data_IF_483387878987
#
_entry.id   IF_483387878987
#
_cell.length_a   1.000
_cell.length_b   1.000
_cell.length_c   1.000
_cell.angle_alpha   90.00
_cell.angle_beta   90.00
_cell.angle_gamma   90.00
#
_symmetry.space_group_name_H-M   'P 1'
#
loop_
_entity.id
_entity.type
_entity.pdbx_description
1 polymer ?
#
# COMPACT_ATOMS: atom_id res chain seq x y z
N UNK A 1 -23.46 -7.76 -2.46
CA UNK A 1 -22.35 -8.65 -3.16
C UNK A 1 -21.49 -8.74 -2.19
N UNK A 2 -19.89 -10.08 -2.41
CA UNK A 2 -19.17 -10.06 -1.79
C UNK A 2 -18.04 -10.73 -2.82
N UNK A 3 -17.10 -9.54 -2.28
CA UNK A 3 -15.52 -9.04 -2.98
C UNK A 3 -14.11 -10.04 -2.77
N UNK A 4 -13.82 -10.95 -3.31
CA UNK A 4 -12.62 -11.29 -3.15
C UNK A 4 -11.32 -10.90 -3.42
N UNK A 5 -10.34 -10.73 -2.85
CA UNK A 5 -8.81 -9.67 -3.63
C UNK A 5 -8.05 -10.85 -4.41
N UNK A 6 -7.80 -11.10 -5.76
CA UNK A 6 -7.00 -11.76 -6.16
C UNK A 6 -5.63 -12.60 -5.49
N UNK A 7 -5.00 -11.34 -5.10
CA UNK A 7 -3.61 -11.21 -4.54
C UNK A 7 -3.80 -11.47 -3.18
N UNK A 8 -4.75 -11.07 -2.30
CA UNK A 8 -3.99 -11.54 -0.97
C UNK A 8 -5.47 -12.71 -0.23
N UNK A 9 -6.39 -12.75 -1.08
CA UNK A 9 -7.51 -13.34 -0.11
C UNK A 9 -8.42 -12.77 0.49
N UNK A 10 -8.31 -11.01 0.56
CA UNK A 10 -9.17 -10.65 1.47
C UNK A 10 -10.79 -10.79 1.40
N UNK A 11 -11.39 -10.74 1.91
CA UNK A 11 -12.88 -11.00 1.33
C UNK A 11 -13.67 -9.38 2.12
N UNK A 12 -14.60 -8.79 1.47
CA UNK A 12 -15.22 -7.64 1.82
C UNK A 12 -16.71 -7.90 1.19
N UNK A 13 -17.61 -7.29 1.73
CA UNK A 13 -18.89 -7.48 2.13
C UNK A 13 -19.45 -5.73 1.34
N UNK A 14 -19.93 -5.67 0.28
CA UNK A 14 -20.20 -4.64 -0.42
C UNK A 14 -21.50 -4.68 -1.22
N UNK A 15 -22.30 -3.42 -0.79
CA UNK A 15 -24.05 -3.39 -1.56
C UNK A 15 -23.65 -3.40 -3.00
N UNK A 16 -24.90 -3.60 -3.26
CA UNK A 16 -24.65 -3.60 -5.67
C UNK A 16 -25.08 -2.51 -5.61
N UNK A 17 -25.09 -1.49 -5.05
CA UNK A 17 -25.49 -0.14 -5.23
C UNK A 17 -24.57 0.62 -5.79
N UNK A 18 -23.37 0.06 -5.37
CA UNK A 18 -21.81 0.71 -5.21
C UNK A 18 -21.03 0.35 -6.34
N UNK A 19 -21.48 -0.44 -7.14
CA UNK A 19 -20.86 -0.94 -8.20
C UNK A 19 -22.12 -0.65 -9.79
N UNK A 20 -21.47 -0.09 -10.65
CA UNK A 20 -22.28 0.28 -11.34
C UNK A 20 -22.51 -0.69 -12.53
N UNK A 21 -23.44 -0.44 -12.81
CA UNK A 21 -23.95 -1.69 -14.24
C UNK A 21 -22.66 -1.63 -15.83
N UNK A 22 -22.28 -1.06 -15.41
CA UNK A 22 -20.51 -1.12 -16.26
C UNK A 22 -19.54 -1.53 -15.56
N UNK A 23 -19.84 -2.11 -14.59
CA UNK A 23 -18.84 -2.26 -13.60
C UNK A 23 -17.75 -1.10 -13.18
N UNK A 24 -16.78 -1.49 -12.56
CA UNK A 24 -15.86 -0.73 -12.01
C UNK A 24 -14.78 -1.31 -11.02
N UNK A 25 -13.85 -0.21 -11.10
CA UNK A 25 -12.25 -0.67 -10.88
C UNK A 25 -12.45 -0.70 -8.74
N UNK A 26 -11.88 -1.86 -8.41
CA UNK A 26 -11.85 -1.90 -7.00
C UNK A 26 -10.46 -1.91 -6.64
N UNK A 27 -10.38 -1.21 -5.36
CA UNK A 27 -8.73 -1.27 -5.04
C UNK A 27 -8.64 -2.35 -3.63
N UNK A 28 -8.53 -3.20 -2.93
CA UNK A 28 -7.83 -4.01 -1.64
C UNK A 28 -7.19 -2.70 -0.95
N UNK A 29 -8.05 -2.64 -0.10
CA UNK A 29 -7.13 -2.25 1.31
C UNK A 29 -6.33 -2.34 2.04
N UNK A 30 -6.15 -4.28 2.01
CA UNK A 30 -5.02 -5.00 2.56
C UNK A 30 -4.12 -4.64 1.73
N UNK A 31 -3.97 -4.67 0.62
CA UNK A 31 -2.66 -4.94 -0.47
C UNK A 31 -2.44 -4.35 -1.11
N UNK A 32 -3.70 -3.12 -1.78
CA UNK A 32 -3.57 -2.06 -2.69
C UNK A 32 -3.50 -2.37 -4.51
N UNK A 33 -3.32 -3.59 -4.42
CA UNK A 33 -4.15 -4.27 -5.92
C UNK A 33 -5.56 -3.40 -6.19
N UNK A 34 -5.97 -3.14 -7.34
CA UNK A 34 -6.70 -2.66 -8.10
C UNK A 34 -7.44 -3.79 -9.03
N UNK A 35 -8.08 -4.09 -9.22
CA UNK A 35 -9.04 -4.71 -10.27
C UNK A 35 -10.04 -4.59 -10.61
N UNK A 36 -11.17 -5.31 -12.05
CA UNK A 36 -12.28 -4.52 -12.39
C UNK A 36 -13.29 -5.63 -11.68
N UNK A 37 -14.43 -5.06 -11.52
CA UNK A 37 -15.39 -5.78 -11.08
C UNK A 37 -16.77 -5.46 -11.71
N UNK A 38 -17.16 -6.92 -12.25
CA UNK A 38 -18.72 -6.85 -12.55
C UNK A 38 -19.90 -6.50 -11.94
N UNK A 39 -20.86 -5.71 -12.10
CA UNK A 39 -22.29 -5.71 -11.54
C UNK A 39 -23.10 -7.38 -11.46
N UNK A 40 -23.35 -7.76 -10.50
CA UNK A 40 -23.68 -9.34 -10.48
C UNK A 40 -24.90 -9.57 -11.41
N UNK A 41 -26.11 -8.52 -12.21
CA UNK A 41 -26.37 -8.63 -13.50
C UNK A 41 -25.69 -8.30 -14.31
N UNK A 42 -24.27 -8.38 -14.59
CA UNK A 42 -24.39 -8.48 -16.04
C UNK A 42 -23.48 -9.80 -15.82
N UNK A 43 -23.13 -10.52 -14.91
CA UNK A 43 -21.85 -11.66 -14.91
C UNK A 43 -23.29 -12.85 -15.55
N UNK A 44 -22.69 -12.85 -16.79
CA UNK A 44 -23.45 -13.92 -17.99
C UNK A 44 -23.73 -15.26 -17.55
N UNK A 45 -23.06 -15.50 -16.33
CA UNK A 45 -22.95 -16.85 -15.48
C UNK A 45 -24.35 -17.38 -14.83
N UNK A 46 -25.05 -15.56 -13.72
CA UNK A 46 -26.05 -15.59 -13.13
C UNK A 46 -27.02 -15.52 -14.34
N UNK A 47 -27.15 -15.00 -14.91
CA UNK A 47 -28.17 -14.84 -16.32
C UNK A 47 -29.08 -15.69 -16.68
N UNK A 48 -28.15 -16.95 -17.22
CA UNK A 48 -28.53 -18.57 -16.98
C UNK A 48 -29.26 -19.47 -15.80
N UNK A 49 -28.95 -18.33 -14.43
CA UNK A 49 -30.11 -19.35 -13.54
C UNK A 49 -31.39 -18.90 -13.01
N UNK A 50 -31.53 -17.79 -13.39
CA UNK A 50 -33.03 -16.86 -12.81
C UNK A 50 -33.69 -16.80 -14.15
N UNK A 51 -33.19 -17.35 -15.44
CA UNK A 51 -34.56 -17.76 -16.39
C UNK A 51 -35.48 -16.57 -16.95
N UNK A 52 -34.56 -15.43 -16.81
CA UNK A 52 -35.11 -14.18 -18.10
C UNK A 52 -34.70 -14.17 -19.15
N UNK A 53 -35.17 -14.96 -20.10
CA UNK A 53 -34.87 -15.14 -21.42
C UNK A 53 -34.57 -13.67 -22.10
N UNK A 54 -33.72 -13.46 -22.74
CA UNK A 54 -33.45 -12.75 -23.29
C UNK A 54 -33.52 -12.90 -25.33
N UNK A 55 -34.68 -12.84 -25.63
CA UNK A 55 -34.76 -12.89 -26.88
C UNK A 55 -33.70 -12.65 -27.69
N UNK A 56 -32.60 -13.01 -28.32
CA UNK A 56 -31.39 -12.77 -29.09
C UNK A 56 -32.48 -13.08 -30.74
N UNK A 57 -32.41 -12.28 -30.96
CA UNK A 57 -32.59 -12.11 -33.06
C UNK A 57 -31.98 -13.00 -33.81
N UNK A 58 -32.54 -14.38 -34.40
CA UNK A 58 -31.76 -15.26 -35.42
C UNK A 58 -31.44 -14.83 -36.41
N UNK A 59 -30.18 -14.62 -37.00
CA UNK A 59 -29.66 -14.47 -38.16
C UNK A 59 -29.11 -15.54 -38.78
N UNK A 60 -29.23 -16.40 -39.00
CA UNK A 60 -29.20 -17.25 -40.54
C UNK A 60 -27.26 -17.29 -40.79
N UNK A 61 -26.81 -18.70 -40.92
CA UNK A 61 -25.82 -18.95 -41.38
C UNK A 61 -26.12 -18.65 -42.87
N UNK A 62 -24.41 -18.40 -43.28
CA UNK A 62 -24.45 -18.54 -44.96
C UNK A 62 -23.10 -18.92 -44.95
N UNK A 63 -23.80 -20.16 -46.76
CA UNK A 63 -22.31 -20.96 -46.79
C UNK A 63 -21.00 -20.51 -47.07
N UNK A 64 -19.74 -20.95 -47.40
CA UNK A 64 -18.61 -20.55 -47.62
C UNK A 64 -18.62 -20.25 -49.21
N UNK A 65 -17.40 -19.30 -49.43
CA UNK A 65 -16.87 -19.49 -50.99
C UNK A 65 -15.61 -19.26 -50.39
N UNK A 66 -15.00 -19.91 -51.68
CA UNK A 66 -13.45 -19.99 -51.89
C UNK A 66 -13.21 -18.20 -53.29
N UNK A 67 -11.93 -17.71 -53.70
CA UNK A 67 -11.64 -16.74 -53.51
C UNK A 67 -11.47 -15.41 -54.58
N UNK A 68 -10.83 -14.43 -54.40
CA UNK A 68 -10.61 -12.96 -55.15
C UNK A 68 -11.43 -12.73 -55.50
N UNK A 69 -11.02 -10.91 -55.94
CA UNK A 69 -9.90 -10.02 -55.82
C UNK A 69 -9.88 -8.83 -54.71
N UNK A 70 -9.17 -8.56 -54.07
CA UNK A 70 -9.65 -7.51 -53.20
C UNK A 70 -9.95 -6.12 -54.50
N UNK A 71 -11.26 -5.19 -53.73
CA UNK A 71 -11.35 -3.97 -54.37
C UNK A 71 -11.03 -2.68 -53.53
N UNK A 72 -10.87 -1.76 -53.53
CA UNK A 72 -9.77 -0.63 -53.62
C UNK A 72 -9.67 0.39 -52.68
N UNK A 73 -9.12 0.89 -51.95
CA UNK A 73 -8.75 2.04 -51.16
C UNK A 73 -9.94 2.83 -50.98
N UNK A 74 -10.92 2.58 -49.72
CA UNK A 74 -12.07 3.76 -49.70
C UNK A 74 -11.28 4.57 -48.75
N UNK A 75 -10.98 6.26 -49.01
CA UNK A 75 -10.44 7.03 -48.13
C UNK A 75 -11.87 7.40 -47.12
N UNK A 76 -12.15 7.41 -46.19
CA UNK A 76 -12.91 7.60 -45.28
C UNK A 76 -12.51 8.80 -44.81
N UNK A 77 -13.30 10.08 -44.73
CA UNK A 77 -12.34 11.54 -44.56
C UNK A 77 -12.43 11.52 -42.86
N UNK A 78 -11.00 11.94 -42.80
CA UNK A 78 -10.66 12.50 -41.96
C UNK A 78 -11.55 13.15 -40.95
N UNK A 79 -11.85 13.10 -39.76
CA UNK A 79 -13.22 13.98 -39.69
C UNK A 79 -11.77 14.60 -38.46
N UNK A 80 -11.58 15.81 -39.27
CA UNK A 80 -10.71 17.32 -37.98
C UNK A 80 -11.80 17.43 -37.00
N UNK A 81 -11.02 16.90 -35.92
CA UNK A 81 -11.24 17.54 -34.59
C UNK A 81 -10.32 19.00 -34.29
N UNK A 82 -11.12 19.90 -34.06
CA UNK A 82 -10.21 21.08 -33.94
C UNK A 82 -9.61 21.43 -33.08
N UNK A 83 -8.45 22.01 -32.69
CA UNK A 83 -7.83 21.84 -31.77
C UNK A 83 -8.56 22.75 -29.90
N UNK A 84 -9.02 21.56 -29.06
CA UNK A 84 -9.67 22.18 -27.61
C UNK A 84 -8.47 23.12 -27.25
N UNK A 85 -9.15 24.73 -27.10
CA UNK A 85 -8.46 25.81 -26.85
C UNK A 85 -8.38 25.32 -25.29
N UNK A 86 -7.31 25.48 -24.44
CA UNK A 86 -7.61 24.97 -22.80
C UNK A 86 -9.09 26.61 -22.48
N UNK A 87 -9.84 26.41 -21.80
CA UNK A 87 -10.58 26.72 -21.34
C UNK A 87 -9.74 27.58 -20.25
N UNK A 88 -9.94 29.11 -20.24
CA UNK A 88 -9.76 29.84 -19.18
C UNK A 88 -10.07 29.27 -17.28
N UNK A 89 -9.00 29.07 -16.34
CA UNK A 89 -8.94 28.23 -15.29
C UNK A 89 -10.50 29.61 -14.42
N UNK A 90 -11.51 29.00 -14.10
CA UNK A 90 -12.19 29.82 -13.27
C UNK A 90 -12.07 30.37 -11.98
N UNK A 91 -11.76 31.88 -12.41
CA UNK A 91 -11.44 32.25 -10.96
C UNK A 91 -12.48 32.61 -9.93
N UNK A 92 -12.24 31.78 -8.63
CA UNK A 92 -13.27 31.47 -7.57
C UNK A 92 -14.10 32.87 -7.05
N UNK A 93 -14.99 33.22 -7.09
CA UNK A 93 -15.89 34.20 -6.75
C UNK A 93 -15.29 35.07 -5.28
N UNK A 94 -15.63 36.33 -5.52
CA UNK A 94 -14.01 36.81 -4.45
C UNK A 94 -15.42 36.45 -2.94
N UNK A 95 -16.22 36.28 -2.89
CA UNK A 95 -16.85 35.96 -1.53
C UNK A 95 -16.60 34.31 -0.88
N UNK A 96 -15.98 33.55 -2.36
CA UNK A 96 -15.88 31.84 -1.59
C UNK A 96 -14.46 32.16 -1.30
N UNK A 97 -13.61 32.56 -1.73
CA UNK A 97 -12.04 33.01 -1.48
C UNK A 97 -11.89 33.63 -0.37
N UNK A 98 -12.79 34.13 0.28
CA UNK A 98 -12.68 34.68 1.46
C UNK A 98 -12.96 33.98 2.92
N UNK A 99 -14.49 33.32 2.50
CA UNK A 99 -15.03 32.18 3.28
C UNK A 99 -13.66 31.04 3.27
N UNK A 100 -12.95 30.58 2.36
CA UNK A 100 -11.67 29.79 2.29
C UNK A 100 -10.83 30.22 2.95
N UNK A 101 -10.51 31.79 2.98
CA UNK A 101 -9.65 32.15 3.64
C UNK A 101 -9.77 32.44 5.22
N UNK A 102 -10.81 32.61 5.76
CA UNK A 102 -11.49 32.44 7.02
C UNK A 102 -11.30 31.14 7.58
N UNK A 103 -11.57 30.17 6.84
CA UNK A 103 -11.95 29.02 7.49
C UNK A 103 -10.50 28.51 7.30
N UNK A 104 -9.47 28.28 6.51
CA UNK A 104 -7.97 28.39 6.54
C UNK A 104 -7.59 29.13 8.04
N UNK A 105 -7.78 30.28 8.18
CA UNK A 105 -7.52 30.99 9.37
C UNK A 105 -7.71 30.14 10.84
N UNK A 106 -8.63 30.07 11.10
CA UNK A 106 -9.88 29.13 12.00
C UNK A 106 -9.15 27.77 12.38
N UNK A 107 -8.87 26.77 10.82
CA UNK A 107 -8.30 25.57 10.99
C UNK A 107 -6.70 26.05 11.52
N UNK A 108 -6.18 26.76 11.00
CA UNK A 108 -4.77 27.22 11.33
C UNK A 108 -4.48 28.07 12.78
N UNK A 109 -5.72 28.32 13.21
CA UNK A 109 -5.39 28.54 14.93
C UNK A 109 -5.83 27.36 15.59
N UNK A 110 -7.27 26.24 15.47
CA UNK A 110 -7.66 25.41 16.04
C UNK A 110 -6.21 24.37 16.10
N UNK A 111 -5.27 24.10 14.99
CA UNK A 111 -4.19 23.23 14.80
C UNK A 111 -3.14 24.18 15.47
N UNK A 112 -3.23 25.16 15.87
CA UNK A 112 -2.30 25.27 16.96
C UNK A 112 -2.08 25.66 18.27
N UNK A 113 -3.64 25.15 19.20
CA UNK A 113 -4.15 25.25 19.88
C UNK A 113 -3.85 23.50 20.26
N UNK A 114 -4.09 22.61 19.81
CA UNK A 114 -4.24 21.28 19.25
C UNK A 114 -2.79 20.64 19.82
N UNK A 115 -1.72 21.54 19.11
CA UNK A 115 -0.10 21.60 19.04
C UNK A 115 0.38 21.85 19.90
N UNK A 116 0.27 22.58 21.29
CA UNK A 116 0.30 22.47 22.43
C UNK A 116 0.12 21.29 23.56
N UNK A 117 -0.76 20.66 22.73
CA UNK A 117 -1.10 19.51 23.71
C UNK A 117 -0.67 18.10 23.14
N UNK A 118 0.07 18.31 21.99
CA UNK A 118 0.47 16.78 21.14
C UNK A 118 2.03 17.07 22.38
N UNK A 119 2.33 16.26 23.12
CA UNK A 119 3.34 15.61 23.62
C UNK A 119 4.39 15.30 22.60
N UNK A 120 5.06 16.45 22.15
CA UNK A 120 6.58 15.75 21.31
C UNK A 120 6.72 14.94 22.12
N UNK A 121 7.01 13.58 21.18
CA UNK A 121 7.78 12.27 21.80
C UNK A 121 8.94 12.37 20.95
N UNK A 122 10.14 12.67 21.40
CA UNK A 122 11.10 13.18 21.26
C UNK A 122 11.94 11.60 21.19
N UNK A 123 11.75 10.54 21.53
CA UNK A 123 11.72 9.27 21.34
C UNK A 123 11.47 8.30 20.18
N UNK A 124 11.21 8.57 19.15
CA UNK A 124 11.25 8.28 17.89
C UNK A 124 12.78 8.50 17.57
N UNK A 125 13.77 7.60 17.79
CA UNK A 125 15.24 8.26 17.50
C UNK A 125 15.68 8.36 16.06
N UNK A 126 14.79 9.23 15.10
CA UNK A 126 15.22 10.21 14.60
C UNK A 126 15.93 11.69 14.82
N UNK A 127 16.41 11.33 15.57
CA UNK A 127 17.42 12.69 15.37
C UNK A 127 18.42 13.15 14.53
N UNK A 128 17.61 14.45 14.24
CA UNK A 128 18.14 15.31 13.02
C UNK A 128 19.61 14.99 11.99
N UNK A 129 19.20 13.83 11.39
CA UNK A 129 20.62 13.49 10.48
C UNK A 129 20.62 14.88 9.41
N UNK A 130 19.22 15.75 9.27
CA UNK A 130 18.75 16.71 8.15
C UNK A 130 20.27 18.07 8.03
N UNK A 131 19.99 18.27 9.25
CA UNK A 131 20.94 19.93 9.29
C UNK A 131 22.41 19.68 9.32
N UNK A 132 23.45 18.17 9.54
CA UNK A 132 24.54 17.54 9.51
C UNK A 132 24.69 17.57 8.04
N UNK A 133 23.79 16.80 7.15
CA UNK A 133 24.20 16.58 5.98
C UNK A 133 24.07 17.99 5.09
N UNK A 134 23.30 18.76 5.07
CA UNK A 134 22.85 19.86 4.95
C UNK A 134 24.02 21.22 5.06
N UNK A 135 24.50 21.09 6.59
CA UNK A 135 26.07 21.50 6.45
C UNK A 135 26.99 20.93 6.11
N UNK A 136 27.47 19.97 5.64
CA UNK A 136 28.46 18.84 4.54
C UNK A 136 28.32 19.71 3.69
N UNK A 137 27.00 19.89 2.78
CA UNK A 137 26.72 19.82 1.74
C UNK A 137 27.12 22.02 1.69
N UNK A 138 26.99 22.33 2.24
CA UNK A 138 27.06 23.84 2.15
C UNK A 138 28.65 23.64 2.37
N UNK A 139 29.36 23.10 3.29
CA UNK A 139 30.38 23.43 3.15
C UNK A 139 31.64 22.66 2.17
N UNK A 140 30.83 21.65 1.15
CA UNK A 140 31.73 20.99 -0.09
C UNK A 140 31.09 22.08 -0.87
N UNK A 141 30.19 22.95 -1.14
CA UNK A 141 29.70 23.99 -2.22
C UNK A 141 30.71 25.29 -2.02
N UNK A 142 31.26 25.61 -0.59
CA UNK A 142 32.06 26.33 -0.24
C UNK A 142 33.85 25.75 -0.57
N UNK A 143 33.75 24.80 -0.12
CA UNK A 143 35.34 24.55 -1.27
C UNK A 143 35.29 24.39 -2.40
N UNK A 144 34.17 23.99 -3.65
CA UNK A 144 34.50 24.12 -4.38
C UNK A 144 34.47 25.20 -5.33
N UNK A 145 33.73 26.47 -4.44
CA UNK A 145 33.98 27.60 -4.89
C UNK A 145 35.49 28.46 -4.51
N UNK A 146 36.11 27.87 -3.67
CA UNK A 146 37.63 28.02 -3.38
C UNK A 146 38.30 27.53 -4.29
N UNK A 147 38.52 26.46 -4.40
CA UNK A 147 39.16 25.70 -5.71
C UNK A 147 38.91 26.36 -7.45
N UNK A 148 37.73 27.21 -7.17
CA UNK A 148 37.54 27.67 -8.45
C UNK A 148 38.06 28.57 -8.86
N UNK A 149 38.36 29.81 -7.41
CA UNK A 149 39.30 30.70 -7.94
C UNK A 149 37.91 31.88 -7.90
N UNK A 150 36.35 31.95 -7.66
CA UNK A 150 35.74 32.74 -7.82
C UNK A 150 35.50 33.57 -6.03
N UNK A 151 35.08 35.14 -6.35
CA UNK A 151 34.74 35.08 -4.60
C UNK A 151 33.28 35.21 -4.50
N UNK A 152 33.26 34.47 -3.21
CA UNK A 152 32.12 33.86 -3.15
C UNK A 152 30.76 34.61 -3.32
N UNK A 153 30.69 35.94 -3.18
CA UNK A 153 29.90 37.14 -3.42
C UNK A 153 29.56 37.50 -4.81
N UNK A 154 30.92 37.48 -5.61
CA UNK A 154 29.92 37.38 -6.78
C UNK A 154 29.72 35.96 -7.73
N UNK A 155 29.96 35.10 -7.21
CA UNK A 155 29.50 33.76 -7.69
C UNK A 155 28.11 33.99 -6.89
N UNK A 156 27.67 34.42 -6.09
CA UNK A 156 26.03 34.45 -5.48
C UNK A 156 25.18 35.18 -6.14
N UNK A 157 26.22 36.34 -6.71
CA UNK A 157 25.59 37.33 -7.68
C UNK A 157 25.36 37.05 -9.42
N UNK A 158 25.55 36.35 -9.49
CA UNK A 158 26.44 35.74 -10.80
C UNK A 158 24.87 34.71 -11.02
N UNK A 159 25.03 34.10 -10.03
CA UNK A 159 24.09 32.41 -9.27
C UNK A 159 22.20 33.24 -9.91
N UNK A 160 22.31 34.14 -8.88
CA UNK A 160 21.38 35.26 -8.59
C UNK A 160 20.75 35.85 -10.06
N UNK A 161 21.54 36.28 -10.86
CA UNK A 161 21.25 36.92 -12.42
C UNK A 161 20.55 36.16 -13.28
N UNK A 162 21.47 35.02 -12.98
CA UNK A 162 21.09 33.64 -14.18
C UNK A 162 19.61 33.04 -13.70
N UNK A 163 19.24 33.47 -12.48
CA UNK A 163 18.07 32.76 -12.21
C UNK A 163 16.85 33.71 -12.16
N UNK A 164 17.32 34.72 -12.42
CA UNK A 164 16.10 36.20 -13.23
C UNK A 164 16.45 35.77 -14.74
N UNK A 165 17.22 35.87 -15.50
CA UNK A 165 17.54 35.96 -16.82
C UNK A 165 16.22 34.63 -17.48
N UNK A 166 17.04 33.61 -16.84
CA UNK A 166 16.09 32.60 -17.13
C UNK A 166 14.44 32.39 -17.23
N UNK A 167 13.81 33.22 -16.56
CA UNK A 167 12.42 33.09 -16.29
C UNK A 167 11.62 33.92 -17.22
N UNK A 168 12.18 34.67 -18.48
CA UNK A 168 11.35 35.48 -19.01
C UNK A 168 11.42 35.55 -20.39
N UNK A 169 12.30 34.18 -21.06
CA UNK A 169 11.98 33.33 -22.52
C UNK A 169 11.88 32.40 -22.62
N UNK A 170 12.27 31.29 -21.88
CA UNK A 170 12.95 30.11 -22.95
C UNK A 170 12.13 28.87 -21.59
N UNK A 171 10.91 28.77 -21.77
CA UNK A 171 10.62 26.60 -21.28
C UNK A 171 10.89 26.58 -23.05
N UNK A 172 11.47 25.27 -22.66
CA UNK A 172 11.62 24.03 -23.98
C UNK A 172 10.38 23.93 -24.30
N UNK A 173 9.87 23.44 -25.78
CA UNK A 173 9.12 23.61 -26.54
C UNK A 173 8.13 21.95 -25.66
N UNK A 174 7.05 22.09 -25.16
CA UNK A 174 6.39 21.00 -24.19
C UNK A 174 5.98 19.77 -25.31
N UNK A 175 6.08 20.19 -26.32
CA UNK A 175 6.59 18.84 -27.46
C UNK A 175 7.66 18.06 -27.48
N UNK A 176 8.70 18.73 -26.97
CA UNK A 176 10.15 18.33 -27.33
C UNK A 176 10.33 17.29 -25.88
N UNK A 177 9.74 17.75 -24.92
CA UNK A 177 9.60 17.27 -23.49
C UNK A 177 8.75 16.31 -23.53
N UNK A 178 7.24 16.12 -23.94
CA UNK A 178 6.58 15.24 -23.88
C UNK A 178 7.06 13.89 -24.66
N UNK A 179 7.87 14.43 -25.98
CA UNK A 179 8.45 13.60 -26.90
C UNK A 179 9.90 12.63 -26.34
N UNK A 180 10.47 13.30 -25.80
CA UNK A 180 11.48 12.86 -24.83
C UNK A 180 11.11 12.21 -23.78
N UNK A 181 10.22 12.62 -22.49
CA UNK A 181 9.47 11.87 -21.76
C UNK A 181 9.24 10.18 -22.09
N UNK A 182 8.11 10.21 -23.25
CA UNK A 182 7.78 9.15 -23.55
C UNK A 182 8.62 8.00 -24.04
N UNK A 183 9.29 8.41 -24.95
CA UNK A 183 10.61 7.70 -25.42
C UNK A 183 11.60 7.06 -23.99
N UNK A 184 11.96 8.16 -23.05
CA UNK A 184 12.52 7.77 -21.89
C UNK A 184 11.36 7.09 -21.19
N UNK A 185 10.41 7.10 -20.97
CA UNK A 185 9.28 6.52 -20.30
C UNK A 185 9.09 4.82 -20.94
N UNK A 186 9.49 5.01 -22.39
CA UNK A 186 9.36 3.30 -23.11
C UNK A 186 10.13 2.53 -22.96
N UNK A 187 11.68 3.33 -23.14
CA UNK A 187 12.78 2.35 -22.19
C UNK A 187 12.84 2.58 -21.23
N UNK A 188 12.61 3.38 -20.62
CA UNK A 188 12.49 3.02 -18.92
C UNK A 188 11.15 1.97 -18.68
N UNK A 189 10.13 1.60 -19.15
CA UNK A 189 9.43 0.58 -18.69
C UNK A 189 9.52 -0.79 -18.75
N UNK A 190 10.38 -0.99 -20.20
CA UNK A 190 11.10 -1.91 -20.80
C UNK A 190 11.92 -1.88 -20.11
N UNK A 191 13.44 -1.11 -19.50
CA UNK A 191 14.24 -1.42 -19.02
C UNK A 191 13.87 -2.11 -17.38
N UNK A 192 12.53 -0.90 -16.66
CA UNK A 192 12.12 -1.06 -15.70
C UNK A 192 11.67 -3.03 -15.86
N UNK A 193 10.95 -3.54 -16.39
CA UNK A 193 10.07 -4.72 -16.97
C UNK A 193 11.27 -5.48 -16.45
N UNK A 194 12.43 -5.29 -17.74
CA UNK A 194 13.62 -6.24 -17.59
C UNK A 194 14.25 -6.50 -16.32
N UNK A 195 14.28 -5.17 -15.86
CA UNK A 195 15.07 -5.18 -13.83
C UNK A 195 13.78 -5.47 -13.30
N UNK A 196 12.82 -5.16 -12.99
CA UNK A 196 11.91 -5.82 -11.93
C UNK A 196 11.50 -7.07 -12.20
N UNK A 197 11.92 -7.79 -13.32
CA UNK A 197 11.76 -9.02 -13.60
C UNK A 197 13.22 -9.75 -13.51
N UNK A 198 14.76 -9.39 -13.06
CA UNK A 198 15.78 -9.66 -11.87
C UNK A 198 15.75 -9.07 -11.14
N UNK A 199 15.21 -7.74 -10.36
CA UNK A 199 15.26 -7.45 -8.95
C UNK A 199 14.08 -7.98 -8.23
N UNK A 200 13.19 -8.49 -8.27
CA UNK A 200 12.03 -9.17 -8.16
C UNK A 200 12.62 -10.72 -7.18
N UNK A 201 13.44 -11.04 -7.81
CA UNK A 201 14.60 -12.21 -7.86
C UNK A 201 15.88 -12.29 -6.56
N UNK A 202 16.00 -10.36 -6.32
CA UNK A 202 17.24 -10.18 -5.84
C UNK A 202 16.63 -9.39 -4.15
N UNK A 203 15.73 -9.05 -4.65
CA UNK A 203 14.94 -8.19 -3.30
C UNK A 203 13.87 -8.86 -2.39
N UNK A 204 14.55 -10.21 -2.35
CA UNK A 204 13.66 -11.29 -1.08
C UNK A 204 13.91 -10.83 0.29
N UNK A 205 13.42 -9.96 0.72
CA UNK A 205 13.39 -9.71 2.39
C UNK A 205 14.12 -10.29 3.30
N UNK A 206 15.30 -10.44 3.66
CA UNK A 206 15.74 -11.53 4.68
C UNK A 206 15.48 -12.07 5.58
N UNK A 207 14.35 -10.94 6.35
CA UNK A 207 13.62 -11.42 7.10
C UNK A 207 12.24 -12.71 7.43
N UNK A 208 11.05 -12.77 6.25
CA UNK A 208 10.49 -13.55 5.44
C UNK A 208 10.70 -14.89 5.85
N UNK A 209 12.20 -14.91 5.23
CA UNK A 209 12.66 -16.35 5.19
C UNK A 209 13.42 -16.90 6.70
N UNK A 210 13.94 -15.67 7.51
CA UNK A 210 14.02 -16.35 8.47
C UNK A 210 12.70 -17.37 9.24
N UNK A 211 12.02 -16.21 9.44
CA UNK A 211 10.63 -16.19 10.18
C UNK A 211 9.68 -17.53 9.68
N UNK A 212 10.14 -18.04 8.34
CA UNK A 212 9.50 -19.51 7.70
C UNK A 212 10.64 -20.73 8.07
N UNK A 213 12.09 -19.96 8.53
CA UNK A 213 12.71 -21.14 8.95
C UNK A 213 12.87 -21.72 10.11
N UNK A 214 11.73 -20.41 11.46
CA UNK A 214 12.03 -20.53 12.62
C UNK A 214 9.82 -21.31 12.59
N UNK A 215 9.29 -21.01 11.77
CA UNK A 215 7.80 -21.53 11.64
C UNK A 215 8.53 -23.30 11.46
N UNK A 216 9.00 -23.65 10.21
CA UNK A 216 9.30 -24.81 9.95
C UNK A 216 9.95 -25.60 10.70
N UNK A 217 10.99 -24.78 12.25
CA UNK A 217 11.67 -25.90 12.89
C UNK A 217 10.66 -25.99 14.38
N UNK A 218 9.41 -25.12 14.32
CA UNK A 218 8.55 -25.14 15.35
C UNK A 218 7.87 -26.34 15.32
N UNK A 219 7.24 -26.73 13.57
CA UNK A 219 6.76 -27.55 13.45
C UNK A 219 7.32 -29.17 13.61
N UNK A 220 8.49 -29.10 12.66
CA UNK A 220 9.60 -30.32 13.19
C UNK A 220 9.53 -30.34 15.16
N UNK A 221 9.38 -29.39 15.34
CA UNK A 221 10.05 -29.84 17.09
C UNK A 221 8.38 -30.23 17.73
N UNK A 222 7.09 -30.14 17.55
CA UNK A 222 6.04 -30.17 17.58
C UNK A 222 5.76 -31.57 17.52
N UNK A 223 5.81 -31.93 15.53
CA UNK A 223 6.10 -33.32 14.98
C UNK A 223 7.15 -34.45 15.97
N UNK A 224 7.94 -33.93 16.37
CA UNK A 224 9.06 -34.72 17.36
C UNK A 224 8.47 -34.83 18.55
N UNK A 225 7.48 -34.23 19.20
CA UNK A 225 6.96 -34.10 20.49
C UNK A 225 5.63 -35.07 19.79
N UNK A 226 4.75 -35.13 19.67
CA UNK A 226 3.49 -35.72 18.52
C UNK A 226 3.97 -37.45 18.32
N UNK A 227 4.93 -37.42 17.13
CA UNK A 227 5.49 -38.54 17.24
C UNK A 227 6.45 -39.38 17.89
N UNK A 228 6.66 -39.16 19.20
CA UNK A 228 7.99 -39.08 20.28
C UNK A 228 7.19 -41.07 20.56
N UNK A 229 6.47 -41.18 20.93
CA UNK A 229 6.47 -42.73 21.16
C UNK A 229 6.50 -43.73 19.97
N UNK A 230 6.52 -43.05 19.06
CA UNK A 230 6.41 -44.47 17.67
C UNK A 230 7.94 -44.24 17.16
N UNK A 231 8.93 -42.84 17.56
CA UNK A 231 9.91 -42.89 17.22
C UNK A 231 10.91 -43.76 17.76
N UNK A 232 10.31 -43.96 19.29
CA UNK A 232 10.90 -44.17 20.55
C UNK A 232 11.10 -45.80 19.98
N UNK A 233 10.15 -46.49 19.49
CA UNK A 233 9.27 -47.42 18.89
C UNK A 233 10.67 -48.35 18.14
N UNK A 234 10.93 -47.22 16.94
CA UNK A 234 11.61 -47.48 15.55
C UNK A 234 12.54 -46.88 15.50
N UNK A 235 13.29 -46.17 16.67
CA UNK A 235 14.73 -46.22 17.14
C UNK A 235 15.01 -46.47 18.33
N UNK A 236 15.07 -46.95 18.97
CA UNK A 236 15.57 -47.36 20.34
C UNK A 236 17.05 -46.74 20.85
N UNK A 237 17.78 -46.61 20.67
CA UNK A 237 18.80 -45.54 20.50
C UNK A 237 18.63 -43.95 21.40
N UNK A 238 17.72 -43.61 20.29
CA UNK A 238 17.63 -42.23 20.51
C UNK A 238 15.80 -41.96 21.76
N UNK A 239 15.15 -43.33 21.98
CA UNK A 239 14.24 -42.87 22.98
C UNK A 239 14.76 -42.30 24.44
N UNK A 240 15.87 -42.47 24.97
CA UNK A 240 16.39 -41.88 26.17
C UNK A 240 16.08 -39.81 26.07
N UNK A 241 16.64 -39.53 24.83
CA UNK A 241 16.62 -38.70 24.54
C UNK A 241 14.88 -37.83 24.12
N UNK A 242 14.33 -38.60 23.34
CA UNK A 242 12.82 -37.96 23.08
C UNK A 242 11.91 -37.95 24.75
N UNK A 243 12.02 -38.84 25.10
CA UNK A 243 12.10 -38.71 26.86
C UNK A 243 12.07 -37.45 27.81
N UNK A 244 13.83 -37.54 27.49
CA UNK A 244 14.04 -36.04 28.06
C UNK A 244 13.63 -34.93 27.54
N UNK A 245 13.26 -34.40 26.15
CA UNK A 245 12.51 -33.66 25.66
C UNK A 245 10.74 -33.38 26.03
N UNK A 246 10.44 -35.07 26.02
CA UNK A 246 8.75 -34.50 26.38
C UNK A 246 8.30 -34.43 27.79
N UNK A 247 9.49 -35.15 28.36
CA UNK A 247 9.40 -34.22 30.02
C UNK A 247 9.82 -32.68 30.40
N UNK A 248 10.29 -32.58 29.41
CA UNK A 248 10.61 -30.75 29.94
C UNK A 248 9.54 -30.07 29.17
N UNK A 249 9.07 -30.35 28.01
CA UNK A 249 7.81 -30.02 27.53
C UNK A 249 6.83 -29.64 28.30
N UNK A 250 6.59 -31.36 28.75
CA UNK A 250 5.32 -31.58 29.97
C UNK A 250 4.94 -30.55 31.06
N UNK A 251 6.49 -30.85 31.83
CA UNK A 251 6.63 -29.55 32.97
C UNK A 251 6.38 -28.12 32.39
N UNK A 252 7.13 -28.06 31.41
CA UNK A 252 7.03 -26.02 30.73
C UNK A 252 5.34 -26.09 31.09
N UNK A 253 4.51 -26.77 30.16
CA UNK A 253 3.13 -27.07 29.98
C UNK A 253 2.44 -26.68 31.43
N UNK A 254 2.61 -27.69 32.40
CA UNK A 254 2.15 -27.56 33.85
C UNK A 254 2.43 -26.50 34.86
N UNK A 255 4.07 -26.02 34.72
CA UNK A 255 4.14 -25.26 34.86
C UNK A 255 3.61 -23.72 34.03
N UNK A 256 3.31 -23.12 32.95
CA UNK A 256 2.07 -22.51 32.04
C UNK A 256 0.79 -22.35 32.79
N UNK A 257 0.50 -23.92 33.04
CA UNK A 257 -1.15 -24.08 33.28
C UNK A 257 -1.06 -23.48 34.86
N UNK A 258 -0.43 -23.76 35.77
CA UNK A 258 -0.29 -23.33 36.97
C UNK A 258 0.12 -21.86 36.98
N UNK A 259 0.57 -20.62 36.21
CA UNK A 259 0.71 -19.51 36.35
C UNK A 259 -0.61 -18.76 35.68
N UNK A 260 -1.31 -19.59 34.59
CA UNK A 260 -2.52 -18.95 34.16
C UNK A 260 -3.81 -19.60 35.28
N UNK A 261 -3.80 -20.04 36.03
CA UNK A 261 -4.18 -20.57 37.32
C UNK A 261 -4.27 -19.33 38.36
N UNK A 262 -2.68 -18.81 38.83
CA UNK A 262 -2.67 -18.04 39.67
C UNK A 262 -2.86 -16.42 39.32
N UNK A 263 -2.98 -16.22 37.92
CA UNK A 263 -3.74 -14.82 37.13
C UNK A 263 -4.96 -15.26 37.22
N UNK A 264 -5.62 -15.94 37.14
CA UNK A 264 -7.43 -15.97 37.41
C UNK A 264 -7.77 -15.91 38.80
N UNK A 265 -7.21 -16.41 39.27
CA UNK A 265 -7.46 -16.22 40.91
C UNK A 265 -6.95 -14.93 41.45
N UNK A 266 -6.13 -14.36 41.47
CA UNK A 266 -5.76 -12.91 41.39
C UNK A 266 -6.84 -12.14 40.89
N UNK A 267 -7.29 -11.96 39.68
CA UNK A 267 -8.03 -11.35 38.91
C UNK A 267 -9.32 -11.73 39.97
N UNK A 268 -9.68 -13.00 39.96
CA UNK A 268 -11.06 -13.15 41.02
C UNK A 268 -11.00 -12.34 42.81
N UNK A 269 -9.62 -12.44 43.02
CA UNK A 269 -9.40 -11.78 44.34
C UNK A 269 -9.68 -10.36 44.16
N UNK A 270 -8.97 -9.69 42.96
CA UNK A 270 -9.94 -8.13 42.86
C UNK A 270 -11.12 -7.71 42.33
N UNK A 271 -11.83 -8.41 41.89
CA UNK A 271 -12.94 -8.65 41.38
C UNK A 271 -14.22 -8.74 42.56
N UNK A 272 -13.57 -9.80 43.59
CA UNK A 272 -14.52 -9.88 44.81
C UNK A 272 -14.10 -9.12 45.82
N UNK A 273 -13.03 -8.39 45.77
CA UNK A 273 -12.28 -6.84 46.74
C UNK A 273 -13.41 -5.91 46.53
N UNK A 274 -13.20 -5.51 44.73
CA UNK A 274 -14.10 -4.37 44.21
C UNK A 274 -15.80 -4.44 44.47
N UNK A 275 -16.40 -5.91 45.03
CA UNK A 275 -17.49 -6.10 45.14
C UNK A 275 -17.79 -6.02 46.59
N UNK A 276 -17.24 -5.73 47.41
CA UNK A 276 -17.32 -5.60 48.88
C UNK A 276 -18.38 -4.51 49.30
N UNK A 277 -19.49 -4.87 49.92
CA UNK A 277 -20.17 -3.51 49.93
C UNK A 277 -19.92 -3.05 51.50
N UNK A 278 -19.52 -1.25 51.54
CA UNK A 278 -19.78 -0.86 52.63
C UNK A 278 -21.07 -0.61 52.92
N UNK A 279 -21.54 -1.46 53.64
CA UNK A 279 -22.64 -1.66 54.44
C UNK A 279 -23.26 -2.39 55.63
N UNK A 280 -22.59 -2.23 56.43
CA UNK A 280 -23.07 -2.53 57.44
C UNK A 280 -22.63 -1.52 58.54
N UNK A 281 -22.82 -0.14 59.09
CA UNK A 281 -23.09 0.77 60.15
C UNK A 281 -23.49 0.04 61.39
N UNK A 282 -23.40 -0.02 62.50
CA UNK A 282 -24.13 -0.41 63.65
C UNK A 282 -24.85 0.67 64.08
N UNK A 283 -25.74 0.26 64.23
CA UNK A 283 -27.51 1.00 64.41
C UNK A 283 -27.57 0.88 66.09
N UNK A 284 -27.59 1.55 66.96
CA UNK A 284 -27.54 1.69 68.25
C UNK A 284 -27.47 0.50 69.33
#
# INVERSE_FOLDING_TARGET
MRLVCPNCGAQYEVPDEVIPQDGRDVQCSNCGDTWFQNHPSNDDGLAEELGEARVAPEVSNPPEPEPTPAPPNVTEPERSTPPVQPAPRRELDPSVSDVLREEAAREAAARAREAGTLEEQPELGIGEPDDEISRRQREAGDRMARMRGEDPSEAKAAAAMAANGSRRGVLPDIDEINSTLRKDSERRKTATEVAASREATEQKSGFGLGFLVVILLAVVLIALYVFAPQLAEALPPVAPALEAYVEGVNAARLWLDGQMRNIMEMLDGMASESAAPEGTAPSE
#
